data_IF_461155293372
#
_entry.id   IF_461155293372
#
_cell.length_a   1.000
_cell.length_b   1.000
_cell.length_c   1.000
_cell.angle_alpha   90.00
_cell.angle_beta   90.00
_cell.angle_gamma   90.00
#
_symmetry.space_group_name_H-M   'P 1'
#
loop_
_entity.id
_entity.type
_entity.pdbx_description
1 polymer ?
#
# COMPACT_ATOMS: atom_id res chain seq x y z
N UNK A 1 47.43 29.30 43.39
CA UNK A 1 47.68 27.38 43.29
C UNK A 1 46.37 27.07 42.82
N UNK A 2 46.20 26.02 42.44
CA UNK A 2 44.76 25.67 41.43
C UNK A 2 44.17 24.47 42.16
N UNK A 3 43.09 24.21 42.31
CA UNK A 3 42.90 22.97 42.11
C UNK A 3 41.16 23.33 41.27
N UNK A 4 40.75 22.84 40.61
CA UNK A 4 39.25 22.44 39.89
C UNK A 4 39.49 21.19 38.88
N UNK A 5 38.90 20.22 39.17
CA UNK A 5 38.70 19.01 38.47
C UNK A 5 38.12 19.14 36.91
N UNK A 6 38.88 18.50 36.36
CA UNK A 6 37.93 18.59 34.94
C UNK A 6 37.85 17.04 34.41
N UNK A 7 36.14 17.36 34.45
CA UNK A 7 35.90 16.13 34.19
C UNK A 7 35.34 15.73 32.77
N UNK A 8 36.44 15.18 31.49
CA UNK A 8 36.55 15.33 30.43
C UNK A 8 35.17 14.29 29.60
N UNK A 9 34.30 14.70 29.02
CA UNK A 9 33.23 13.82 28.78
C UNK A 9 33.29 13.98 27.12
N UNK A 10 33.87 12.81 26.32
CA UNK A 10 33.99 12.68 24.93
C UNK A 10 32.56 12.32 24.22
N UNK A 11 32.26 12.79 23.08
CA UNK A 11 30.80 12.40 22.51
C UNK A 11 31.46 11.46 21.85
N UNK A 12 30.39 10.07 21.81
CA UNK A 12 30.11 9.09 21.37
C UNK A 12 29.67 9.22 19.75
N UNK A 13 30.50 9.01 19.02
CA UNK A 13 29.93 9.33 17.72
C UNK A 13 29.65 7.36 17.00
N UNK A 14 28.32 6.91 16.87
CA UNK A 14 28.11 6.31 16.71
C UNK A 14 27.66 6.32 15.12
N UNK A 15 28.37 6.11 14.32
CA UNK A 15 28.04 6.35 12.50
C UNK A 15 27.62 5.13 12.62
N UNK A 16 26.59 5.26 11.82
CA UNK A 16 25.67 4.12 11.12
C UNK A 16 25.82 3.53 10.11
N UNK A 17 26.48 2.98 9.44
CA UNK A 17 26.79 2.85 8.12
C UNK A 17 25.92 2.37 6.99
N UNK A 18 24.34 2.23 7.18
CA UNK A 18 23.26 2.44 6.40
C UNK A 18 23.37 3.26 5.74
N UNK A 19 23.40 3.50 4.33
CA UNK A 19 23.01 4.96 3.75
C UNK A 19 21.16 5.22 4.49
N UNK A 20 21.31 6.73 4.56
CA UNK A 20 20.06 7.10 5.27
C UNK A 20 18.41 6.62 4.01
N UNK A 21 17.77 5.76 4.34
CA UNK A 21 16.60 5.29 3.74
C UNK A 21 15.99 6.78 3.08
N UNK A 22 16.14 6.35 1.59
CA UNK A 22 15.52 7.09 0.52
C UNK A 22 14.66 8.17 0.89
N UNK A 23 14.26 8.98 1.23
CA UNK A 23 13.46 10.21 1.21
C UNK A 23 12.05 9.65 1.23
N UNK A 24 11.08 9.19 1.86
CA UNK A 24 9.95 8.89 1.57
C UNK A 24 9.76 7.19 1.76
N UNK A 25 10.90 6.47 1.23
CA UNK A 25 10.33 5.50 1.65
C UNK A 25 9.73 4.26 2.61
N UNK A 26 9.98 4.96 3.95
CA UNK A 26 9.68 4.31 5.17
C UNK A 26 7.98 4.86 5.06
N UNK A 27 7.74 6.37 4.53
CA UNK A 27 6.99 6.87 4.55
C UNK A 27 5.34 5.82 3.71
N UNK A 28 6.14 5.56 2.61
CA UNK A 28 4.99 4.29 2.02
C UNK A 28 4.90 3.19 2.91
N UNK A 29 5.92 2.53 3.03
CA UNK A 29 5.75 1.13 4.17
C UNK A 29 4.43 1.15 5.17
N UNK A 30 4.79 2.75 5.53
CA UNK A 30 3.90 2.66 6.87
C UNK A 30 2.30 3.21 6.29
N UNK A 31 2.56 3.52 5.50
CA UNK A 31 1.29 4.94 4.47
C UNK A 31 0.01 4.15 4.74
N UNK A 32 -0.10 2.63 4.81
CA UNK A 32 -2.08 1.69 5.16
C UNK A 32 -1.38 1.54 6.37
N UNK A 33 -3.03 1.52 6.64
CA UNK A 33 -3.58 1.09 7.89
C UNK A 33 -3.35 -0.27 7.90
N UNK A 34 -2.98 -0.67 9.25
CA UNK A 34 -2.76 -2.57 9.66
C UNK A 34 -3.65 -2.56 10.24
N UNK A 35 -5.07 -3.05 10.53
CA UNK A 35 -5.78 -3.37 11.75
C UNK A 35 -6.27 -5.31 11.29
N UNK A 36 -6.18 -6.24 12.38
CA UNK A 36 -6.62 -7.17 11.93
C UNK A 36 -8.82 -7.41 11.88
N UNK A 37 -9.35 -8.16 11.41
CA UNK A 37 -10.70 -8.76 10.82
C UNK A 37 -11.27 -7.92 12.01
N UNK A 38 -12.30 -7.06 11.84
CA UNK A 38 -13.68 -6.79 13.33
C UNK A 38 -12.84 -5.72 13.55
N UNK A 39 -11.83 -5.23 13.68
CA UNK A 39 -11.09 -4.10 14.32
C UNK A 39 -11.80 -3.00 14.18
N UNK A 40 -12.15 -1.77 14.60
CA UNK A 40 -12.73 -0.36 14.49
C UNK A 40 -11.22 0.44 14.16
N UNK A 41 -11.35 1.09 12.86
CA UNK A 41 -10.02 2.33 12.52
C UNK A 41 -10.63 3.50 13.32
N UNK A 42 -9.92 4.09 14.56
CA UNK A 42 -9.87 4.88 15.16
C UNK A 42 -9.63 5.70 14.83
N UNK A 43 -10.22 7.37 15.40
CA UNK A 43 -10.06 8.57 14.75
C UNK A 43 -8.12 9.09 14.53
N UNK A 44 -7.84 8.10 15.44
CA UNK A 44 -5.93 8.34 15.17
C UNK A 44 -5.72 7.53 13.92
N UNK A 45 -6.51 6.82 13.76
CA UNK A 45 -5.94 5.51 12.18
C UNK A 45 -5.99 6.11 11.12
N UNK A 46 -7.57 6.72 10.80
CA UNK A 46 -7.96 7.80 9.71
C UNK A 46 -7.37 9.29 9.91
N UNK A 47 -7.00 9.39 11.19
CA UNK A 47 -6.57 11.17 11.15
C UNK A 47 -7.71 12.15 11.09
N UNK A 48 -8.55 11.71 12.07
CA UNK A 48 -10.13 12.53 12.00
C UNK A 48 -9.81 13.94 11.26
N UNK A 49 -9.00 14.48 12.56
CA UNK A 49 -9.52 16.10 12.61
C UNK A 49 -8.26 16.78 11.33
N UNK A 50 -7.44 15.85 10.85
CA UNK A 50 -6.65 16.42 9.98
C UNK A 50 -7.74 16.47 8.56
N UNK A 51 -8.43 15.24 8.40
CA UNK A 51 -9.50 15.34 7.28
C UNK A 51 -11.11 16.76 7.75
N UNK A 52 -11.08 16.78 9.12
CA UNK A 52 -12.09 17.89 9.78
C UNK A 52 -11.21 18.81 9.08
N UNK A 53 -10.25 19.51 9.29
CA UNK A 53 -9.19 20.60 8.73
C UNK A 53 -9.45 21.04 7.41
N UNK A 54 -9.60 19.67 6.53
CA UNK A 54 -9.38 20.16 4.96
C UNK A 54 -11.20 20.05 4.92
N UNK A 55 -11.87 19.51 4.94
CA UNK A 55 -13.24 19.23 4.59
C UNK A 55 -14.14 20.17 5.00
N UNK A 56 -13.67 21.04 5.97
CA UNK A 56 -14.63 22.04 6.76
C UNK A 56 -13.88 23.74 6.03
N UNK A 57 -12.78 23.29 5.49
CA UNK A 57 -12.27 24.87 4.76
C UNK A 57 -13.35 25.35 4.42
N UNK A 58 -13.21 26.93 4.16
CA UNK A 58 -14.59 27.70 3.96
C UNK A 58 -13.29 28.62 2.65
N UNK A 59 -12.25 28.40 2.51
CA UNK A 59 -11.77 29.72 0.92
C UNK A 59 -12.56 28.63 -0.32
N UNK A 60 -13.13 29.36 -0.66
CA UNK A 60 -13.72 29.53 -2.16
C UNK A 60 -12.77 30.00 -3.65
N UNK A 61 -11.90 28.91 -3.60
CA UNK A 61 -10.58 29.20 -4.46
C UNK A 61 -10.05 28.75 -5.85
N UNK A 62 -10.59 27.02 -5.61
CA UNK A 62 -10.52 26.58 -6.32
C UNK A 62 -11.60 26.55 -8.14
N UNK A 63 -11.14 26.21 -8.91
CA UNK A 63 -11.72 26.12 -10.36
C UNK A 63 -12.89 25.12 -10.36
N UNK A 64 -14.02 25.14 -10.71
CA UNK A 64 -15.04 24.38 -10.39
C UNK A 64 -14.55 23.42 -11.72
N UNK A 65 -14.42 22.04 -11.47
CA UNK A 65 -14.54 21.21 -12.42
C UNK A 65 -15.82 20.59 -12.61
N UNK A 66 -17.02 20.65 -11.98
CA UNK A 66 -18.36 19.98 -12.57
C UNK A 66 -19.11 21.07 -12.60
N UNK A 67 -20.60 20.98 -13.43
CA UNK A 67 -21.13 21.93 -13.15
C UNK A 67 -21.53 23.05 -11.68
N UNK A 68 -21.62 24.50 -11.50
CA UNK A 68 -21.23 25.06 -10.47
C UNK A 68 -21.92 26.78 -10.89
N UNK A 69 -22.52 26.66 -10.31
CA UNK A 69 -23.14 28.47 -10.25
C UNK A 69 -22.12 29.45 -10.06
N UNK A 70 -21.31 29.20 -8.88
CA UNK A 70 -19.97 29.86 -8.92
C UNK A 70 -18.91 29.50 -8.97
N UNK A 71 -18.06 30.41 -9.80
CA UNK A 71 -16.88 31.07 -10.26
C UNK A 71 -15.63 30.22 -9.41
N UNK A 72 -16.10 29.98 -8.56
CA UNK A 72 -14.90 29.17 -7.49
C UNK A 72 -15.76 28.45 -6.39
N UNK A 73 -14.96 27.17 -6.16
CA UNK A 73 -15.53 26.43 -4.89
C UNK A 73 -14.44 25.53 -3.97
N UNK A 74 -15.01 26.01 -2.92
CA UNK A 74 -14.26 25.08 -1.66
C UNK A 74 -13.66 24.09 -1.85
N UNK A 75 -12.90 23.21 -1.60
CA UNK A 75 -12.36 21.64 -1.39
C UNK A 75 -12.84 20.62 -1.24
N UNK A 76 -13.62 20.60 -0.69
CA UNK A 76 -15.25 20.20 0.07
C UNK A 76 -15.56 19.82 -1.46
N UNK A 77 -16.55 20.72 -1.91
CA UNK A 77 -17.12 20.86 -2.82
C UNK A 77 -16.66 20.15 -4.20
N UNK A 78 -15.65 20.82 -4.40
CA UNK A 78 -14.79 20.37 -5.22
C UNK A 78 -14.35 18.57 -6.06
N UNK A 79 -13.99 17.70 -4.34
CA UNK A 79 -14.05 16.71 -4.14
C UNK A 79 -14.79 15.93 -4.04
N UNK A 80 -16.32 16.57 -3.56
CA UNK A 80 -17.74 15.51 -3.68
C UNK A 80 -17.85 15.46 -4.99
N UNK A 81 -17.93 16.70 -5.77
CA UNK A 81 -18.66 16.44 -6.79
C UNK A 81 -17.78 16.00 -8.10
N UNK A 82 -16.07 15.85 -8.16
CA UNK A 82 -15.56 14.61 -8.38
C UNK A 82 -15.71 13.16 -8.31
N UNK A 83 -16.57 12.70 -6.75
CA UNK A 83 -16.90 11.66 -7.00
C UNK A 83 -18.36 11.67 -7.69
N UNK A 84 -18.80 12.80 -7.14
CA UNK A 84 -20.36 11.98 -7.78
C UNK A 84 -20.30 12.26 -9.08
N UNK A 85 -19.57 13.00 -10.19
CA UNK A 85 -19.23 13.08 -11.01
C UNK A 85 -18.55 12.04 -11.86
N UNK A 86 -18.08 10.92 -10.94
CA UNK A 86 -17.43 9.27 -11.59
C UNK A 86 -18.65 8.86 -11.97
N UNK A 87 -18.21 8.16 -12.97
CA UNK A 87 -18.87 7.09 -14.36
C UNK A 87 -19.10 5.99 -13.38
N UNK A 88 -18.29 5.61 -12.34
CA UNK A 88 -18.33 4.35 -11.79
C UNK A 88 -18.98 4.52 -10.41
N UNK A 89 -19.16 5.51 -9.69
CA UNK A 89 -20.05 5.99 -8.67
C UNK A 89 -22.01 5.63 -9.42
N UNK A 90 -22.29 4.51 -8.54
CA UNK A 90 -23.79 4.17 -8.72
C UNK A 90 -24.60 4.73 -8.31
N UNK A 91 -25.83 5.03 -9.36
CA UNK A 91 -26.96 5.38 -9.38
C UNK A 91 -27.25 5.34 -7.72
N UNK A 92 -27.17 4.75 -6.95
CA UNK A 92 -27.65 4.43 -5.36
C UNK A 92 -26.63 5.19 -4.55
N UNK A 93 -25.47 5.38 -4.82
CA UNK A 93 -24.59 6.22 -3.96
C UNK A 93 -25.14 7.80 -4.04
N UNK A 94 -24.97 8.16 -5.44
CA UNK A 94 -25.79 9.50 -6.15
C UNK A 94 -26.69 10.02 -5.45
N UNK A 95 -27.86 9.31 -5.61
CA UNK A 95 -29.41 9.49 -5.08
C UNK A 95 -28.88 9.66 -3.72
N UNK A 96 -28.37 8.68 -2.81
CA UNK A 96 -27.83 8.84 -1.44
C UNK A 96 -27.24 10.13 -0.48
N UNK A 97 -25.60 10.55 -1.60
CA UNK A 97 -25.09 11.22 -2.00
C UNK A 97 -25.80 12.69 -1.74
N UNK A 98 -26.89 12.80 -2.38
CA UNK A 98 -28.18 13.96 -3.19
C UNK A 98 -28.98 14.43 -1.49
N UNK A 99 -29.37 12.87 -1.34
CA UNK A 99 -30.30 13.09 0.33
C UNK A 99 -29.21 13.13 1.43
N UNK A 100 -28.28 13.18 1.76
CA UNK A 100 -27.55 12.83 2.92
C UNK A 100 -26.22 13.71 2.93
N UNK A 101 -25.97 14.85 2.01
CA UNK A 101 -25.08 15.84 2.40
C UNK A 101 -23.36 15.30 3.59
N UNK A 102 -24.23 15.00 4.64
CA UNK A 102 -22.93 14.31 5.70
C UNK A 102 -22.41 13.64 5.21
N UNK A 103 -23.33 12.72 4.44
CA UNK A 103 -22.91 10.60 4.23
C UNK A 103 -21.45 11.36 3.03
N UNK A 104 -22.11 12.40 1.72
CA UNK A 104 -21.00 12.62 0.91
C UNK A 104 -19.86 12.81 1.17
N UNK A 105 -19.62 14.09 2.11
CA UNK A 105 -18.50 14.00 3.17
C UNK A 105 -17.88 13.10 4.06
N UNK A 106 -18.28 12.12 4.68
CA UNK A 106 -17.97 10.90 5.28
C UNK A 106 -17.32 10.05 4.00
N UNK A 107 -17.96 9.42 3.32
CA UNK A 107 -17.56 8.96 1.66
C UNK A 107 -16.24 9.34 1.33
N UNK A 108 -16.54 11.42 0.97
CA UNK A 108 -15.03 11.88 0.70
C UNK A 108 -14.30 11.84 1.33
N UNK A 109 -14.45 11.66 2.78
CA UNK A 109 -12.96 11.42 3.56
C UNK A 109 -12.33 9.59 3.27
N UNK A 110 -13.47 8.71 3.62
CA UNK A 110 -13.07 7.48 3.29
C UNK A 110 -12.29 7.81 1.94
N UNK A 111 -12.51 8.23 0.33
CA UNK A 111 -12.44 8.20 -0.84
C UNK A 111 -11.19 9.15 -0.66
N UNK A 112 -10.89 10.05 0.16
CA UNK A 112 -9.12 10.54 0.13
C UNK A 112 -8.27 9.67 0.15
N UNK A 113 -8.62 9.06 1.87
CA UNK A 113 -7.62 8.23 2.38
C UNK A 113 -7.57 6.95 1.42
N UNK A 114 -8.19 6.41 0.04
CA UNK A 114 -8.15 5.34 -0.29
C UNK A 114 -7.11 5.88 -1.41
N UNK A 115 -7.62 6.98 -1.86
CA UNK A 115 -6.63 7.79 -3.19
C UNK A 115 -5.42 8.22 -2.64
N UNK A 116 -4.60 8.56 -1.67
CA UNK A 116 -3.66 8.49 -1.15
C UNK A 116 -2.65 7.33 -0.74
N UNK A 117 -3.84 6.19 -0.47
CA UNK A 117 -3.31 4.94 -0.16
C UNK A 117 -2.75 4.36 1.30
N UNK A 118 -3.54 5.23 1.99
CA UNK A 118 -3.88 5.31 3.63
C UNK A 118 -4.78 3.81 3.93
N UNK A 119 -5.67 3.64 2.94
CA UNK A 119 -6.79 2.34 2.40
C UNK A 119 -6.69 2.06 1.64
N UNK A 120 -6.38 0.52 2.30
CA UNK A 120 -6.07 -0.75 1.65
C UNK A 120 -7.55 -0.68 1.07
N UNK A 121 -7.36 -1.64 -0.36
CA UNK A 121 -8.08 -1.83 -1.13
C UNK A 121 -8.47 -3.29 -0.93
N UNK A 122 -7.90 -4.13 0.47
CA UNK A 122 -8.64 -5.22 0.69
C UNK A 122 -9.50 -4.76 1.99
N UNK A 123 -9.21 -3.66 2.69
CA UNK A 123 -10.73 -3.26 3.52
C UNK A 123 -12.15 -3.00 3.08
N UNK A 124 -12.90 -3.46 3.80
CA UNK A 124 -14.13 -3.27 3.56
C UNK A 124 -15.27 -2.43 4.96
N UNK A 125 -16.12 -1.88 4.68
CA UNK A 125 -16.77 -1.08 5.78
C UNK A 125 -18.01 -1.74 5.81
N UNK A 126 -18.84 -2.45 5.18
CA UNK A 126 -19.68 -3.39 5.85
C UNK A 126 -19.28 -4.66 6.21
N UNK A 127 -20.37 -5.03 7.35
CA UNK A 127 -20.18 -6.31 8.43
C UNK A 127 -20.62 -7.86 7.15
N UNK A 128 -21.56 -7.82 6.39
CA UNK A 128 -21.82 -8.59 5.71
C UNK A 128 -20.78 -9.68 4.66
N UNK A 129 -19.38 -9.19 4.40
CA UNK A 129 -18.42 -9.40 3.31
C UNK A 129 -18.54 -11.36 3.68
N UNK A 130 -18.98 -12.10 2.73
CA UNK A 130 -18.40 -13.41 3.08
C UNK A 130 -17.16 -13.73 2.46
N UNK A 131 -16.16 -13.16 1.89
CA UNK A 131 -14.47 -13.44 1.19
C UNK A 131 -14.06 -13.67 2.12
N UNK A 132 -13.10 -14.32 1.75
CA UNK A 132 -11.91 -14.44 3.25
C UNK A 132 -10.68 -13.59 2.87
N UNK A 133 -10.55 -13.18 1.47
CA UNK A 133 -9.62 -12.06 0.96
C UNK A 133 -9.75 -10.74 2.00
N UNK A 134 -10.84 -9.98 2.12
CA UNK A 134 -11.00 -8.85 2.42
C UNK A 134 -11.52 -9.05 3.81
N UNK A 135 -10.96 -7.78 4.90
CA UNK A 135 -11.13 -7.09 6.16
C UNK A 135 -12.04 -6.64 6.38
N UNK A 136 -13.01 -6.86 6.75
CA UNK A 136 -13.88 -5.94 7.75
C UNK A 136 -13.18 -4.67 8.71
N UNK A 137 -13.66 -3.62 8.38
CA UNK A 137 -13.20 -2.68 9.69
C UNK A 137 -14.68 -1.22 9.87
N UNK A 138 -15.28 -1.10 10.68
CA UNK A 138 -15.99 -0.51 10.87
C UNK A 138 -15.46 0.72 11.25
N UNK A 139 -16.01 2.30 10.93
CA UNK A 139 -15.25 3.57 10.54
C UNK A 139 -15.68 3.90 11.36
N UNK A 140 -16.13 4.20 12.78
CA UNK A 140 -17.20 4.88 13.91
C UNK A 140 -17.00 6.48 13.46
N UNK A 141 -16.05 7.38 13.42
CA UNK A 141 -16.15 8.97 13.27
C UNK A 141 -16.15 8.86 11.87
N UNK A 142 -16.90 8.36 11.04
CA UNK A 142 -16.96 8.21 9.21
C UNK A 142 -18.29 7.79 8.69
N UNK A 143 -19.01 6.61 10.07
CA UNK A 143 -20.29 6.22 9.40
C UNK A 143 -21.02 6.35 10.40
N UNK A 144 -21.28 7.67 10.77
CA UNK A 144 -22.58 8.39 11.29
C UNK A 144 -23.74 8.19 11.12
N UNK A 145 -23.95 8.23 9.60
CA UNK A 145 -25.01 8.89 9.21
C UNK A 145 -25.29 6.96 8.43
N UNK A 146 -27.18 6.36 8.58
CA UNK A 146 -27.45 5.25 7.59
C UNK A 146 -27.30 5.79 6.26
N UNK A 147 -26.01 4.52 5.94
CA UNK A 147 -25.79 4.46 4.42
C UNK A 147 -24.54 3.62 4.54
N UNK A 148 -24.67 2.39 3.84
CA UNK A 148 -23.16 1.60 3.43
C UNK A 148 -22.14 2.47 2.64
N UNK A 149 -21.32 2.75 3.66
CA UNK A 149 -20.02 3.42 2.81
C UNK A 149 -19.08 2.97 1.47
N UNK A 150 -19.88 2.01 1.45
CA UNK A 150 -18.99 0.57 0.06
C UNK A 150 -17.81 0.17 0.34
N UNK A 151 -17.24 -0.78 0.08
CA UNK A 151 -15.81 -0.91 -0.22
C UNK A 151 -15.01 -0.64 -0.96
N UNK A 152 -13.43 -0.89 -0.32
CA UNK A 152 -12.21 0.45 -0.71
C UNK A 152 -12.23 -0.10 -2.44
N UNK A 153 -12.56 -1.44 -2.60
CA UNK A 153 -12.73 -1.58 -4.04
C UNK A 153 -13.71 -0.64 -4.97
N UNK A 154 -14.54 -0.59 -4.16
CA UNK A 154 -15.77 0.03 -5.05
C UNK A 154 -15.55 1.85 -5.36
N UNK A 155 -14.99 2.47 -4.38
CA UNK A 155 -13.83 3.67 -3.78
C UNK A 155 -13.19 3.65 -4.69
N UNK A 156 -11.97 2.56 -5.02
CA UNK A 156 -11.17 3.06 -5.83
C UNK A 156 -11.13 2.83 -7.51
N UNK A 157 -12.27 2.78 -7.89
CA UNK A 157 -13.54 2.25 -8.65
C UNK A 157 -13.59 3.27 -9.26
N UNK A 158 -14.36 4.44 -8.08
CA UNK A 158 -15.10 5.16 -8.74
C UNK A 158 -13.88 7.11 -8.67
N UNK A 159 -12.90 6.49 -7.73
CA UNK A 159 -12.18 7.22 -7.86
C UNK A 159 -11.08 7.35 -9.11
N UNK A 160 -10.81 6.13 -9.86
CA UNK A 160 -10.45 5.70 -11.03
C UNK A 160 -11.02 6.70 -12.66
N UNK A 161 -12.01 6.65 -12.18
CA UNK A 161 -13.39 7.61 -12.88
C UNK A 161 -14.08 8.77 -13.22
N UNK A 162 -13.54 9.21 -11.88
CA UNK A 162 -13.42 10.57 -11.68
C UNK A 162 -12.46 11.80 -12.55
N UNK A 163 -12.84 11.52 -13.85
CA UNK A 163 -11.92 12.24 -14.74
C UNK A 163 -12.58 13.69 -15.27
N UNK A 164 -11.94 14.51 -15.84
CA UNK A 164 -12.12 15.44 -16.43
C UNK A 164 -13.04 14.97 -17.62
N UNK A 165 -13.74 15.74 -18.58
CA UNK A 165 -14.11 15.87 -19.84
C UNK A 165 -12.89 15.99 -20.64
N UNK A 166 -12.06 16.09 -20.34
CA UNK A 166 -10.89 16.22 -21.61
C UNK A 166 -9.84 15.13 -21.59
N UNK A 167 -10.41 14.42 -20.23
CA UNK A 167 -9.24 13.46 -19.32
C UNK A 167 -10.01 12.10 -20.22
N UNK A 168 -11.32 12.46 -20.31
CA UNK A 168 -12.04 11.25 -21.04
C UNK A 168 -11.39 10.60 -22.47
N UNK A 169 -10.84 11.50 -23.29
CA UNK A 169 -10.56 11.78 -25.12
C UNK A 169 -8.91 11.24 -24.48
N UNK A 170 -8.21 12.12 -23.79
CA UNK A 170 -6.90 11.83 -23.47
C UNK A 170 -6.81 11.37 -22.35
N UNK A 171 -5.15 11.04 -21.89
CA UNK A 171 -4.99 10.27 -21.04
C UNK A 171 -4.74 11.15 -20.05
N UNK A 172 -4.98 11.20 -18.51
CA UNK A 172 -4.53 12.41 -17.55
C UNK A 172 -3.02 12.43 -17.74
N UNK A 173 -2.61 13.69 -16.98
CA UNK A 173 -1.26 14.24 -17.01
C UNK A 173 -1.28 13.21 -15.76
N UNK A 174 -0.42 12.42 -15.27
CA UNK A 174 0.59 11.25 -15.09
C UNK A 174 2.09 12.26 -13.82
N UNK A 175 2.43 13.21 -14.23
CA UNK A 175 3.88 13.77 -13.51
C UNK A 175 3.23 15.47 -13.06
N UNK A 176 3.95 15.88 -12.13
CA UNK A 176 3.90 16.96 -11.34
C UNK A 176 4.39 18.01 -12.30
N UNK A 177 4.67 17.97 -13.34
CA UNK A 177 5.54 18.61 -13.97
C UNK A 177 4.39 18.35 -15.49
N UNK A 178 4.05 17.94 -16.03
CA UNK A 178 3.12 17.72 -17.01
C UNK A 178 1.47 18.64 -16.04
N UNK A 179 1.11 18.12 -15.04
CA UNK A 179 0.27 18.98 -14.72
C UNK A 179 0.42 21.18 -14.56
N UNK A 180 1.92 20.96 -14.03
CA UNK A 180 2.13 22.28 -14.42
C UNK A 180 1.95 23.04 -15.19
N UNK A 181 2.57 21.84 -16.78
CA UNK A 181 2.43 22.67 -18.03
C UNK A 181 1.16 22.76 -18.56
N UNK A 182 0.34 22.38 -18.04
CA UNK A 182 -1.35 22.56 -18.62
C UNK A 182 -1.67 24.17 -17.87
N UNK A 183 -1.45 23.84 -16.68
CA UNK A 183 -1.40 25.03 -15.88
C UNK A 183 -1.19 26.09 -16.80
N UNK A 184 0.47 26.66 -16.91
CA UNK A 184 1.13 27.40 -17.50
C UNK A 184 0.14 27.41 -18.68
N UNK A 185 -0.34 26.75 -19.96
CA UNK A 185 -0.82 26.40 -21.01
C UNK A 185 -2.62 27.38 -20.28
N UNK A 186 -3.19 27.65 -19.38
CA UNK A 186 -4.19 27.93 -19.18
C UNK A 186 -5.50 27.24 -19.18
N UNK A 187 -4.70 25.61 -19.94
CA UNK A 187 -5.72 24.94 -19.03
C UNK A 187 -6.30 24.46 -17.84
N UNK A 188 -7.15 25.33 -17.06
CA UNK A 188 -7.53 25.07 -15.94
C UNK A 188 -8.79 24.36 -16.07
N UNK A 189 -9.33 23.49 -14.87
CA UNK A 189 -8.41 22.89 -14.34
C UNK A 189 -7.70 22.07 -15.06
N UNK A 190 -6.29 21.92 -14.44
CA UNK A 190 -5.08 21.54 -15.18
C UNK A 190 -5.35 19.34 -15.08
N UNK A 191 -5.86 19.22 -14.26
CA UNK A 191 -6.75 17.79 -14.17
C UNK A 191 -7.56 17.70 -12.94
N UNK A 192 -8.38 16.59 -13.22
CA UNK A 192 -9.20 15.86 -11.91
C UNK A 192 -8.50 16.00 -10.66
N UNK A 193 -9.29 17.07 -9.58
CA UNK A 193 -8.54 16.66 -8.19
C UNK A 193 -8.27 15.59 -7.49
N UNK A 194 -8.93 14.40 -8.05
CA UNK A 194 -8.55 13.01 -7.46
C UNK A 194 -7.37 12.46 -8.18
N UNK A 195 -7.38 12.94 -9.86
CA UNK A 195 -5.77 12.81 -10.60
C UNK A 195 -4.60 13.29 -9.92
N UNK A 196 -5.02 14.65 -9.36
CA UNK A 196 -4.07 15.29 -9.10
C UNK A 196 -3.04 14.70 -7.45
N UNK A 197 -3.98 14.60 -6.90
CA UNK A 197 -3.69 13.81 -5.20
C UNK A 197 -2.99 12.50 -5.64
N UNK A 198 -3.49 11.76 -6.59
CA UNK A 198 -3.01 10.51 -6.70
C UNK A 198 -1.72 10.66 -7.52
N UNK A 199 -1.22 11.73 -8.14
CA UNK A 199 -0.27 12.43 -9.00
C UNK A 199 0.61 12.83 -7.63
N UNK A 200 0.59 13.58 -7.10
CA UNK A 200 1.26 13.57 -5.28
C UNK A 200 1.28 12.62 -5.23
N UNK A 201 0.63 11.51 -4.26
CA UNK A 201 1.10 10.65 -4.02
C UNK A 201 1.99 9.49 -4.08
N UNK A 202 1.76 9.55 -5.26
CA UNK A 202 3.16 8.55 -6.12
C UNK A 202 4.29 9.09 -6.61
N UNK A 203 4.22 10.51 -6.65
CA UNK A 203 5.47 11.57 -6.65
C UNK A 203 6.48 12.40 -5.42
N UNK A 204 5.50 11.42 -4.30
CA UNK A 204 6.14 11.99 -2.76
C UNK A 204 7.44 12.00 -2.74
N UNK A 205 8.25 11.48 -3.35
CA UNK A 205 9.76 11.29 -3.01
C UNK A 205 10.23 12.70 -3.91
N UNK A 206 10.14 12.37 -4.84
CA UNK A 206 10.42 13.36 -5.57
C UNK A 206 10.19 15.20 -5.62
N UNK A 207 9.10 15.22 -5.02
CA UNK A 207 8.64 16.11 -3.92
C UNK A 207 8.75 16.95 -3.14
N UNK A 208 9.40 15.67 -2.00
CA UNK A 208 9.76 16.19 -0.76
C UNK A 208 10.67 17.14 -0.77
N UNK A 209 11.59 17.24 -1.78
CA UNK A 209 13.20 18.10 -1.92
C UNK A 209 12.64 19.54 -2.39
N UNK A 210 11.45 19.69 -3.28
CA UNK A 210 10.88 20.69 -3.52
C UNK A 210 10.18 21.55 -2.85
N UNK A 211 8.55 20.65 -1.91
CA UNK A 211 8.03 21.49 -1.20
C UNK A 211 8.28 21.67 0.37
N UNK A 212 8.51 20.37 0.78
CA UNK A 212 8.76 20.02 2.40
C UNK A 212 10.43 20.28 2.54
N UNK A 213 10.80 20.62 4.02
CA UNK A 213 11.76 20.37 4.93
C UNK A 213 12.10 19.03 5.07
N UNK A 214 13.15 18.32 4.86
CA UNK A 214 13.89 16.93 5.37
C UNK A 214 13.62 16.93 6.97
N UNK A 215 13.05 15.39 7.34
CA UNK A 215 12.83 14.51 6.24
C UNK A 215 11.34 14.49 5.58
N UNK A 216 10.23 15.58 5.74
CA UNK A 216 9.39 14.82 5.18
C UNK A 216 8.77 15.17 3.78
N UNK A 217 7.38 14.39 3.39
CA UNK A 217 7.00 14.17 2.32
C UNK A 217 5.65 14.39 2.10
N UNK A 218 5.00 14.85 1.22
CA UNK A 218 3.52 14.91 0.79
C UNK A 218 2.85 13.77 1.49
N UNK A 219 2.94 12.26 2.00
CA UNK A 219 2.56 11.24 2.39
C UNK A 219 2.18 11.00 4.06
N UNK A 220 3.73 11.89 4.18
CA UNK A 220 3.48 12.09 5.88
C UNK A 220 2.10 13.08 6.34
N UNK A 221 1.18 13.77 5.67
CA UNK A 221 0.88 14.41 6.24
C UNK A 221 -0.23 14.02 6.41
N UNK A 222 -0.45 12.73 5.91
CA UNK A 222 -1.80 11.67 6.27
C UNK A 222 -1.30 10.47 7.47
N UNK A 223 -0.26 10.66 7.87
CA UNK A 223 0.31 9.79 8.96
C UNK A 223 0.21 10.33 10.66
N UNK A 224 0.01 10.02 11.73
CA UNK A 224 -0.29 9.76 12.97
C UNK A 224 1.42 10.66 13.32
N UNK A 225 1.84 11.65 12.74
CA UNK A 225 3.23 12.50 13.25
C UNK A 225 3.06 13.76 14.25
N UNK A 226 4.33 13.61 14.81
CA UNK A 226 4.29 15.16 15.73
C UNK A 226 4.13 16.24 14.98
N UNK A 227 2.95 16.39 14.25
CA UNK A 227 2.33 17.52 13.53
C UNK A 227 1.65 17.89 13.76
N UNK A 228 0.63 19.95 13.56
CA UNK A 228 -0.42 19.99 13.77
C UNK A 228 -1.72 19.20 13.34
N UNK A 229 -2.55 18.53 13.25
CA UNK A 229 -3.56 18.35 12.54
C UNK A 229 -3.91 19.96 11.30
N UNK A 230 -4.18 20.80 11.78
CA UNK A 230 -4.36 21.92 10.82
C UNK A 230 -3.34 22.69 10.03
N UNK A 231 -1.49 22.81 11.01
CA UNK A 231 -0.82 22.82 9.94
C UNK A 231 -0.71 21.78 8.69
N UNK A 232 -1.05 20.66 8.93
CA UNK A 232 -0.67 19.35 7.60
C UNK A 232 -2.41 19.82 6.78
N UNK A 233 -3.12 20.06 7.10
CA UNK A 233 -4.15 20.36 6.55
C UNK A 233 -4.30 21.31 5.42
N UNK A 234 -3.73 22.82 6.19
CA UNK A 234 -3.46 23.82 4.90
C UNK A 234 -2.08 23.79 4.43
N UNK A 235 -1.00 22.77 4.33
CA UNK A 235 -0.01 22.31 3.88
C UNK A 235 -0.70 21.32 2.48
N UNK A 236 -1.12 20.28 2.39
CA UNK A 236 -2.30 19.70 1.71
C UNK A 236 -3.05 20.65 0.88
N UNK A 237 -3.91 21.80 1.44
CA UNK A 237 -4.41 22.57 0.47
C UNK A 237 -3.78 23.76 -0.53
N UNK A 238 -2.66 23.82 -0.13
CA UNK A 238 -1.76 24.63 -0.84
C UNK A 238 -1.03 24.12 -1.67
N UNK A 239 -0.66 22.74 -1.61
CA UNK A 239 -0.50 22.14 -2.64
C UNK A 239 -1.71 21.73 -3.62
N UNK A 240 -2.61 21.10 -3.09
CA UNK A 240 -3.74 21.18 -4.40
C UNK A 240 -4.05 22.57 -5.43
N UNK A 241 -3.84 23.77 -4.13
CA UNK A 241 -4.13 24.82 -5.61
C UNK A 241 -3.07 25.29 -6.00
N UNK A 242 -2.21 24.83 -5.38
CA UNK A 242 -0.71 25.15 -6.80
C UNK A 242 -0.34 24.55 -7.70
N UNK A 243 -0.94 23.23 -7.33
CA UNK A 243 -1.02 22.35 -8.96
C UNK A 243 -2.18 22.70 -9.76
N UNK A 244 -3.54 22.83 -9.25
CA UNK A 244 -4.50 22.93 -9.77
C UNK A 244 -4.52 24.38 -10.44
N UNK A 245 -4.35 25.33 -9.81
CA UNK A 245 -4.53 26.77 -10.14
C UNK A 245 -3.36 27.12 -10.75
N UNK A 246 -2.26 27.26 -10.46
CA UNK A 246 -0.85 27.33 -10.84
C UNK A 246 -0.57 28.24 -10.37
N UNK A 247 1.36 28.07 -10.54
CA UNK A 247 1.73 28.39 -9.41
C UNK A 247 2.33 30.10 -9.60
N UNK A 248 1.74 30.73 -10.32
CA UNK A 248 2.03 32.14 -10.68
C UNK A 248 0.77 32.50 -10.11
N UNK A 249 0.01 32.35 -9.41
CA UNK A 249 -1.65 32.61 -8.51
C UNK A 249 -1.38 32.72 -7.00
N UNK A 250 -1.38 33.56 -6.42
CA UNK A 250 -1.09 33.89 -5.01
C UNK A 250 -2.30 33.01 -3.85
N UNK A 251 -1.35 32.28 -3.28
CA UNK A 251 -1.39 30.99 -2.59
C UNK A 251 -2.40 31.46 -1.66
N UNK A 252 -3.43 31.44 -1.75
CA UNK A 252 -4.85 31.87 -0.43
C UNK A 252 -4.17 30.69 0.71
N UNK A 253 -3.42 29.71 1.07
CA UNK A 253 -3.06 29.15 1.70
C UNK A 253 -1.51 29.74 2.69
N UNK A 254 -1.13 30.50 1.96
CA UNK A 254 0.17 31.15 2.54
C UNK A 254 0.85 31.43 3.74
N UNK A 255 1.66 31.27 4.20
CA UNK A 255 1.77 31.65 5.40
C UNK A 255 3.25 32.41 5.71
N UNK A 256 3.95 33.47 6.35
CA UNK A 256 4.99 34.13 6.39
C UNK A 256 6.15 33.19 5.85
N UNK A 257 6.25 32.08 6.22
CA UNK A 257 7.39 30.77 5.94
C UNK A 257 7.22 30.78 4.49
N UNK A 258 5.86 30.26 3.77
CA UNK A 258 5.90 29.77 2.68
C UNK A 258 6.31 30.94 1.75
N UNK A 259 5.56 32.14 2.14
CA UNK A 259 6.69 33.39 1.18
C UNK A 259 7.77 33.63 1.11
N UNK A 260 8.55 33.13 2.21
CA UNK A 260 9.74 33.35 2.31
C UNK A 260 10.80 32.49 1.68
N UNK A 261 10.30 31.29 1.44
CA UNK A 261 10.54 30.52 0.96
C UNK A 261 9.75 29.71 -0.39
N UNK A 262 10.20 30.39 -1.26
CA UNK A 262 9.35 30.40 -2.40
C UNK A 262 9.17 28.25 -3.21
N UNK A 263 8.07 28.24 -3.15
CA UNK A 263 7.96 26.67 -3.66
C UNK A 263 7.53 25.62 -2.80
N UNK A 264 8.13 26.27 -0.69
CA UNK A 264 7.93 25.34 0.18
C UNK A 264 6.21 25.66 0.93
N UNK A 265 5.66 24.45 1.08
CA UNK A 265 4.35 24.67 2.11
C UNK A 265 4.67 25.52 2.98
N UNK A 266 3.11 25.70 3.61
CA UNK A 266 3.22 26.75 5.04
C UNK A 266 3.96 25.71 6.20
N UNK A 267 4.00 26.30 6.97
CA UNK A 267 4.99 25.87 8.17
C UNK A 267 3.92 24.83 8.63
N UNK A 268 5.07 24.19 9.02
CA UNK A 268 4.30 22.36 9.68
C UNK A 268 5.42 22.42 11.17
N UNK A 269 4.06 22.99 11.91
CA UNK A 269 4.58 23.01 13.37
C UNK A 269 4.26 21.98 13.97
N UNK A 270 5.51 21.94 15.26
CA UNK A 270 5.88 20.61 15.31
C UNK A 270 4.83 20.37 16.93
N UNK A 271 4.13 19.47 17.78
CA UNK A 271 3.20 19.48 18.97
C UNK A 271 4.05 19.31 20.23
N UNK A 272 4.00 19.71 21.58
CA UNK A 272 4.06 19.29 22.23
C UNK A 272 3.00 17.69 22.40
N UNK A 273 3.56 17.08 23.31
CA UNK A 273 2.65 15.77 23.39
C UNK A 273 1.44 15.71 23.85
N UNK A 274 1.47 16.90 24.91
CA UNK A 274 -0.26 17.06 25.57
C UNK A 274 -1.30 17.61 24.56
N UNK A 275 -0.25 18.02 23.36
CA UNK A 275 -1.53 18.87 22.17
C UNK A 275 -1.57 18.16 21.87
N UNK A 276 -0.93 17.03 21.10
CA UNK A 276 -0.69 15.77 20.35
C UNK A 276 -2.15 14.46 20.96
N UNK A 277 -2.13 14.69 22.62
CA UNK A 277 -3.38 13.65 23.28
C UNK A 277 -4.58 14.62 23.07
N UNK A 278 -4.75 15.70 22.67
CA UNK A 278 -5.89 16.95 22.15
C UNK A 278 -6.34 16.29 21.17
N UNK A 279 -5.53 15.73 20.05
CA UNK A 279 -6.13 15.57 18.62
C UNK A 279 -6.88 14.04 18.48
N UNK A 280 -7.67 13.68 17.91
CA UNK A 280 -7.90 12.54 17.20
C UNK A 280 -8.39 11.61 18.41
N UNK A 281 -9.54 12.25 19.12
CA UNK A 281 -9.90 11.61 20.34
C UNK A 281 -11.16 11.04 19.76
N UNK A 282 -11.59 9.93 20.18
CA UNK A 282 -12.48 9.03 19.59
C UNK A 282 -13.28 9.49 20.87
N UNK A 283 -14.83 9.74 20.38
CA UNK A 283 -16.19 10.13 21.37
C UNK A 283 -16.06 8.59 21.91
N UNK A 284 -16.98 8.73 23.24
CA UNK A 284 -17.80 7.04 24.05
C UNK A 284 -18.60 6.31 23.33
N UNK A 285 -19.29 7.20 22.66
CA UNK A 285 -20.39 6.46 21.30
C UNK A 285 -19.56 6.23 20.18
N UNK A 286 -18.94 6.99 19.58
CA UNK A 286 -18.04 6.35 18.94
C UNK A 286 -17.28 4.83 19.12
N UNK A 287 -16.93 4.62 20.20
CA UNK A 287 -16.23 3.36 20.99
C UNK A 287 -16.70 2.73 21.37
N UNK A 288 -18.20 2.88 21.69
CA UNK A 288 -19.38 1.91 22.05
C UNK A 288 -20.04 1.46 20.80
N UNK A 289 -20.16 2.31 19.32
CA UNK A 289 -20.65 1.66 18.49
C UNK A 289 -19.90 1.03 18.13
N UNK A 290 -18.39 1.15 17.50
CA UNK A 290 -17.13 0.63 17.18
C UNK A 290 -16.96 -1.06 17.56
N UNK A 291 -17.21 -1.41 18.97
CA UNK A 291 -17.60 -2.26 19.51
C UNK A 291 -18.42 -3.30 18.87
N UNK A 292 -20.18 -2.77 19.06
CA UNK A 292 -20.80 -3.17 18.86
C UNK A 292 -20.92 -3.90 17.64
N UNK A 293 -20.42 -3.21 16.33
CA UNK A 293 -20.24 -3.24 14.88
C UNK A 293 -18.83 -4.39 14.83
N UNK A 294 -17.59 -4.81 15.62
CA UNK A 294 -17.53 -5.88 15.87
C UNK A 294 -17.67 -6.79 15.95
N UNK A 295 -18.57 -6.67 16.97
CA UNK A 295 -19.60 -7.58 17.74
C UNK A 295 -20.51 -8.74 16.81
N UNK A 296 -21.36 -7.72 15.95
CA UNK A 296 -21.84 -7.89 14.92
C UNK A 296 -21.42 -9.16 13.79
N UNK A 297 -20.02 -8.36 13.70
CA UNK A 297 -19.05 -9.09 12.25
C UNK A 297 -18.89 -10.71 12.96
N UNK A 298 -18.20 -11.03 14.26
CA UNK A 298 -18.13 -11.74 14.79
C UNK A 298 -19.10 -13.13 14.87
N UNK A 299 -20.41 -12.47 15.31
CA UNK A 299 -21.79 -13.26 14.94
C UNK A 299 -21.96 -13.97 13.86
N UNK A 300 -22.06 -13.03 12.97
CA UNK A 300 -21.94 -13.20 11.27
C UNK A 300 -21.21 -14.06 11.12
N UNK A 301 -19.59 -14.29 11.09
CA UNK A 301 -18.48 -15.33 10.96
C UNK A 301 -18.89 -16.34 11.77
N UNK A 302 -19.44 -16.26 12.59
CA UNK A 302 -19.62 -18.04 13.38
C UNK A 302 -20.68 -18.81 12.89
N UNK A 303 -21.97 -17.56 12.60
CA UNK A 303 -23.06 -18.00 11.49
C UNK A 303 -22.71 -19.05 10.28
N UNK A 304 -22.15 -18.04 9.43
CA UNK A 304 -21.58 -18.92 8.64
C UNK A 304 -20.51 -19.75 8.39
N UNK A 305 -19.56 -19.51 9.34
CA UNK A 305 -19.26 -21.04 10.03
C UNK A 305 -19.91 -22.21 10.03
N UNK A 306 -20.62 -22.16 11.02
CA UNK A 306 -21.50 -23.47 11.21
C UNK A 306 -22.70 -23.76 9.96
N UNK A 307 -23.04 -22.66 9.21
CA UNK A 307 -23.49 -22.87 7.81
C UNK A 307 -23.19 -23.77 6.84
N UNK A 308 -21.51 -23.77 6.44
CA UNK A 308 -20.39 -24.01 5.93
C UNK A 308 -20.15 -25.93 6.39
N UNK A 309 -20.58 -26.07 7.99
CA UNK A 309 -19.91 -27.11 8.46
C UNK A 309 -21.53 -28.11 8.32
N UNK A 310 -23.15 -27.57 8.42
CA UNK A 310 -23.96 -27.84 8.28
C UNK A 310 -24.04 -28.80 6.85
N UNK A 311 -23.59 -27.62 6.08
CA UNK A 311 -23.59 -28.46 4.27
C UNK A 311 -22.67 -29.10 3.58
N UNK A 312 -21.29 -29.26 4.92
CA UNK A 312 -20.46 -30.44 4.42
C UNK A 312 -21.16 -31.97 5.14
N UNK A 313 -21.98 -31.64 5.95
CA UNK A 313 -22.61 -32.78 6.95
C UNK A 313 -23.54 -33.59 6.01
N UNK A 314 -24.15 -32.33 5.48
CA UNK A 314 -25.40 -33.05 4.44
C UNK A 314 -24.85 -33.54 3.00
N UNK A 315 -23.45 -32.92 2.37
CA UNK A 315 -23.14 -33.85 1.36
C UNK A 315 -22.60 -34.83 1.95
N UNK A 316 -21.87 -35.15 2.88
CA UNK A 316 -21.24 -36.32 3.54
C UNK A 316 -22.12 -37.38 3.89
N UNK A 317 -23.28 -36.91 4.49
CA UNK A 317 -24.31 -38.25 4.88
C UNK A 317 -25.33 -38.76 3.44
N UNK A 318 -25.69 -37.33 2.35
CA UNK A 318 -25.88 -37.76 1.05
C UNK A 318 -25.06 -38.76 0.20
N UNK A 319 -23.66 -38.55 0.38
CA UNK A 319 -22.41 -39.38 -0.24
C UNK A 319 -22.11 -40.77 0.16
N UNK A 320 -22.81 -41.07 1.68
CA UNK A 320 -22.79 -41.82 2.40
C UNK A 320 -24.02 -42.93 2.11
N UNK A 321 -25.22 -42.27 1.43
CA UNK A 321 -26.67 -43.04 1.57
C UNK A 321 -26.56 -43.45 0.02
N UNK A 322 -25.65 -43.40 -1.03
CA UNK A 322 -25.44 -43.98 -2.27
C UNK A 322 -24.36 -45.31 -2.54
N UNK A 323 -23.99 -45.82 -1.08
CA UNK A 323 -23.41 -47.21 -1.21
C UNK A 323 -24.24 -48.55 -0.64
N UNK A 324 -25.36 -48.59 -0.51
CA UNK A 324 -26.36 -49.10 -0.55
C UNK A 324 -27.85 -49.39 -1.03
N UNK A 325 -27.43 -49.54 -2.35
CA UNK A 325 -28.13 -50.32 -3.54
C UNK A 325 -26.98 -51.79 -4.49
N UNK A 326 -27.99 -52.79 -3.93
CA UNK A 326 -27.17 -54.37 -4.68
C UNK A 326 -27.85 -53.90 -6.37
N UNK A 327 -26.24 -54.71 -6.93
CA UNK A 327 -26.57 -54.80 -8.38
C UNK A 327 -27.53 -55.45 -9.19
N UNK A 328 -28.44 -54.78 -9.90
CA UNK A 328 -28.29 -55.50 -10.96
C UNK A 328 -28.81 -54.73 -12.67
N UNK A 329 -28.28 -55.41 -13.11
CA UNK A 329 -28.61 -55.38 -15.12
C UNK A 329 -28.10 -53.78 -15.46
N UNK A 330 -27.19 -53.91 -16.78
CA UNK A 330 -27.26 -54.09 -17.77
C UNK A 330 -26.80 -52.47 -18.18
N UNK A 331 -25.68 -52.63 -18.59
CA UNK A 331 -24.78 -51.19 -19.80
C UNK A 331 -25.89 -50.70 -20.83
N UNK A 332 -25.82 -49.31 -21.12
CA UNK A 332 -25.54 -48.75 -22.87
C UNK A 332 -24.74 -47.68 -22.62
N UNK A 333 -23.98 -47.29 -23.22
CA UNK A 333 -23.16 -45.94 -23.17
C UNK A 333 -24.02 -44.86 -24.80
N UNK A 334 -24.55 -43.81 -23.70
CA UNK A 334 -24.74 -42.44 -24.45
C UNK A 334 -23.68 -41.20 -24.09
N UNK A 335 -23.74 -40.42 -25.13
CA UNK A 335 -22.43 -39.28 -25.28
C UNK A 335 -23.59 -37.96 -25.01
N UNK A 336 -23.01 -37.29 -24.01
CA UNK A 336 -23.18 -35.29 -24.84
C UNK A 336 -22.79 -34.28 -23.31
N UNK A 337 -21.86 -33.70 -23.63
CA UNK A 337 -22.02 -32.36 -23.20
C UNK A 337 -21.00 -32.15 -22.18
N UNK A 338 -19.93 -31.27 -22.22
CA UNK A 338 -19.72 -30.20 -21.72
C UNK A 338 -20.20 -29.39 -20.95
N UNK A 339 -19.81 -28.92 -19.65
CA UNK A 339 -20.02 -27.50 -19.16
C UNK A 339 -19.68 -28.22 -17.80
N UNK A 340 -18.56 -26.99 -17.34
CA UNK A 340 -18.46 -26.39 -15.75
C UNK A 340 -17.20 -26.87 -14.83
N UNK A 341 -15.98 -26.18 -15.01
CA UNK A 341 -14.93 -26.12 -14.03
C UNK A 341 -16.08 -26.13 -12.59
N UNK A 342 -15.78 -27.15 -11.81
CA UNK A 342 -16.23 -27.17 -10.45
C UNK A 342 -15.33 -26.72 -9.44
N UNK A 343 -14.89 -25.63 -9.43
CA UNK A 343 -14.43 -24.71 -7.95
C UNK A 343 -14.17 -25.97 -6.66
N UNK A 344 -13.06 -26.20 -6.55
CA UNK A 344 -12.49 -27.22 -5.37
C UNK A 344 -12.86 -26.10 -3.81
N UNK A 345 -13.37 -26.28 -3.01
CA UNK A 345 -13.37 -25.96 -2.01
C UNK A 345 -12.40 -25.46 -1.11
N UNK A 346 -11.56 -24.02 -1.25
CA UNK A 346 -10.52 -23.83 -0.14
C UNK A 346 -10.67 -24.13 1.00
N UNK A 347 -9.59 -24.37 1.52
CA UNK A 347 -9.26 -24.91 3.05
C UNK A 347 -8.65 -23.70 3.60
N UNK A 348 -9.43 -23.32 5.01
CA UNK A 348 -8.82 -22.30 5.86
C UNK A 348 -7.66 -22.40 6.64
N UNK A 349 -6.71 -21.61 6.47
CA UNK A 349 -5.71 -21.36 7.65
C UNK A 349 -6.14 -20.50 8.83
N UNK A 350 -5.71 -21.05 10.11
CA UNK A 350 -5.87 -20.64 10.76
C UNK A 350 -4.23 -20.88 11.66
N UNK A 351 -3.75 -18.97 12.16
CA UNK A 351 -2.39 -19.49 12.80
C UNK A 351 -2.57 -20.33 13.95
N UNK A 352 -1.56 -20.61 14.27
CA UNK A 352 -1.55 -21.48 15.55
C UNK A 352 -0.66 -20.55 17.03
N UNK A 353 -1.61 -20.62 17.88
CA UNK A 353 -1.34 -20.12 19.36
C UNK A 353 -0.14 -21.32 19.58
N UNK A 354 0.73 -20.20 20.25
CA UNK A 354 1.85 -21.15 21.19
C UNK A 354 2.03 -21.68 22.42
N UNK A 355 2.24 -22.69 22.82
CA UNK A 355 2.99 -23.21 24.13
C UNK A 355 2.49 -24.14 24.35
N UNK A 356 2.25 -25.45 25.21
CA UNK A 356 3.93 -25.80 25.69
C UNK A 356 3.94 -27.37 25.00
N UNK A 357 5.05 -28.08 25.15
CA UNK A 357 5.48 -29.00 24.40
C UNK A 357 5.29 -30.05 25.50
N UNK A 358 4.66 -31.66 24.73
CA UNK A 358 5.14 -32.98 25.45
C UNK A 358 5.49 -33.54 23.95
N UNK A 359 6.52 -34.37 24.36
CA UNK A 359 7.50 -35.28 23.89
C UNK A 359 6.55 -36.90 23.24
N UNK A 360 7.75 -37.13 21.93
CA UNK A 360 7.15 -38.85 21.57
C UNK A 360 6.61 -38.85 20.61
N UNK A 361 7.36 -39.36 18.93
CA UNK A 361 8.37 -39.68 18.97
C UNK A 361 8.52 -40.85 17.27
N UNK A 362 9.63 -41.11 17.62
CA UNK A 362 10.15 -41.49 15.58
C UNK A 362 9.37 -42.63 14.94
N UNK A 363 8.81 -42.72 14.03
CA UNK A 363 8.64 -43.88 13.01
C UNK A 363 8.49 -43.70 11.53
N UNK A 364 9.47 -44.28 10.96
CA UNK A 364 10.02 -44.69 9.64
C UNK A 364 9.24 -45.35 8.51
N UNK A 365 9.27 -45.01 7.43
CA UNK A 365 9.34 -45.23 6.14
C UNK A 365 8.12 -44.84 5.53
N UNK A 366 8.46 -44.20 4.26
CA UNK A 366 7.54 -44.81 3.21
C UNK A 366 8.59 -44.31 1.86
N UNK A 367 9.49 -45.32 1.48
CA UNK A 367 10.07 -45.09 0.64
C UNK A 367 9.78 -45.37 -0.96
N UNK A 368 9.56 -44.36 -1.66
CA UNK A 368 9.15 -44.22 -2.85
C UNK A 368 9.80 -44.24 -3.53
N UNK A 369 10.95 -44.98 -4.28
CA UNK A 369 12.01 -45.49 -5.46
C UNK A 369 11.62 -44.58 -6.41
N UNK A 370 12.08 -43.36 -7.28
CA UNK A 370 11.87 -42.72 -9.00
C UNK A 370 12.99 -42.96 -8.85
N UNK A 371 13.73 -43.87 -10.01
CA UNK A 371 14.92 -44.06 -11.28
C UNK A 371 15.47 -42.72 -11.42
N UNK A 372 16.58 -42.65 -11.51
CA UNK A 372 17.35 -41.52 -11.99
C UNK A 372 17.83 -41.86 -13.45
N UNK A 373 16.68 -40.96 -13.81
CA UNK A 373 16.82 -40.47 -15.59
C UNK A 373 17.88 -39.53 -15.49
N UNK A 374 19.67 -39.79 -15.41
CA UNK A 374 20.65 -38.70 -15.41
C UNK A 374 20.46 -37.80 -17.21
N UNK A 375 19.62 -36.75 -17.00
CA UNK A 375 19.59 -36.07 -17.69
C UNK A 375 21.01 -34.89 -17.77
N UNK A 376 20.81 -33.99 -18.95
CA UNK A 376 22.74 -33.35 -18.29
C UNK A 376 22.03 -31.99 -17.94
N UNK A 377 22.50 -32.01 -16.52
CA UNK A 377 22.64 -31.02 -15.34
C UNK A 377 23.26 -29.09 -16.18
N UNK A 378 21.57 -28.43 -16.54
CA UNK A 378 21.95 -27.19 -16.78
C UNK A 378 22.61 -26.44 -15.60
N UNK A 379 23.15 -25.31 -16.08
CA UNK A 379 23.72 -24.15 -15.10
C UNK A 379 22.79 -23.40 -15.23
N UNK A 380 22.93 -22.49 -13.52
CA UNK A 380 21.93 -21.87 -13.33
C UNK A 380 21.84 -20.52 -14.47
N UNK A 381 22.41 -20.39 -15.13
CA UNK A 381 21.85 -19.22 -16.42
C UNK A 381 21.21 -19.57 -17.51
N UNK A 382 21.55 -21.17 -17.68
CA UNK A 382 20.63 -21.76 -18.54
C UNK A 382 19.17 -22.03 -17.94
N UNK A 383 18.81 -22.50 -16.87
CA UNK A 383 17.65 -22.91 -15.91
C UNK A 383 16.73 -21.82 -16.12
N UNK A 384 17.73 -20.26 -15.73
CA UNK A 384 16.83 -18.97 -15.64
C UNK A 384 16.52 -18.38 -16.86
N UNK A 385 17.15 -18.67 -17.41
CA UNK A 385 16.48 -18.48 -19.13
C UNK A 385 15.60 -19.63 -19.92
N UNK A 386 15.55 -20.59 -19.37
CA UNK A 386 14.52 -22.06 -19.73
C UNK A 386 13.13 -21.50 -19.40
N UNK A 387 13.35 -20.98 -18.01
CA UNK A 387 12.04 -20.74 -17.32
C UNK A 387 11.30 -19.61 -17.60
N UNK A 388 12.27 -18.25 -17.74
CA UNK A 388 11.44 -17.22 -18.45
C UNK A 388 11.23 -17.52 -20.05
N UNK A 389 11.71 -18.45 -20.81
CA UNK A 389 10.76 -18.80 -22.18
C UNK A 389 10.16 -19.47 -22.14
N UNK A 390 9.93 -20.89 -21.15
CA UNK A 390 9.20 -21.58 -21.30
C UNK A 390 8.18 -21.74 -20.27
N UNK A 391 7.67 -20.59 -19.18
CA UNK A 391 6.91 -20.75 -18.03
C UNK A 391 5.66 -19.29 -18.91
N UNK A 392 4.35 -20.04 -19.15
CA UNK A 392 3.67 -19.20 -19.08
C UNK A 392 3.60 -17.99 -18.27
N UNK A 393 3.33 -16.62 -18.74
CA UNK A 393 3.11 -15.73 -17.51
C UNK A 393 1.98 -15.83 -16.56
N UNK A 394 0.64 -16.55 -17.64
CA UNK A 394 -0.65 -16.60 -17.03
C UNK A 394 -1.09 -17.78 -16.66
N UNK A 395 0.14 -18.84 -16.31
CA UNK A 395 -0.06 -20.02 -15.57
C UNK A 395 -0.33 -19.64 -14.45
N UNK A 396 -1.28 -20.28 -13.01
CA UNK A 396 -1.27 -20.37 -12.14
C UNK A 396 0.43 -20.77 -11.09
N UNK A 397 0.40 -20.41 -9.89
CA UNK A 397 1.75 -20.64 -9.60
C UNK A 397 1.85 -22.64 -9.29
N UNK A 398 0.59 -23.35 -9.27
CA UNK A 398 0.31 -24.29 -8.15
C UNK A 398 0.99 -25.28 -9.52
N UNK A 399 1.06 -25.07 -11.09
CA UNK A 399 1.02 -26.04 -12.10
C UNK A 399 2.73 -26.36 -12.44
N UNK A 400 3.79 -25.42 -11.88
CA UNK A 400 4.81 -24.88 -11.53
C UNK A 400 5.84 -25.89 -11.37
N UNK A 401 5.29 -27.04 -10.63
CA UNK A 401 6.06 -28.42 -10.43
C UNK A 401 6.38 -29.49 -11.09
N UNK A 402 6.06 -29.68 -12.74
CA UNK A 402 6.24 -30.55 -13.51
C UNK A 402 8.15 -30.79 -13.86
N UNK A 403 8.85 -29.26 -13.51
CA UNK A 403 10.17 -29.42 -13.76
C UNK A 403 10.87 -29.92 -12.80
N UNK A 404 11.54 -30.91 -12.91
CA UNK A 404 12.59 -31.82 -11.80
C UNK A 404 13.81 -30.64 -11.68
N UNK A 405 14.21 -29.78 -12.21
CA UNK A 405 15.31 -29.40 -12.24
C UNK A 405 14.85 -28.11 -11.41
N UNK A 406 13.73 -27.79 -11.19
CA UNK A 406 13.19 -26.50 -10.48
C UNK A 406 12.90 -27.43 -9.19
N UNK A 407 12.48 -28.59 -8.99
CA UNK A 407 12.27 -29.09 -7.54
C UNK A 407 13.58 -29.64 -6.87
N UNK A 408 15.07 -30.40 -7.92
CA UNK A 408 16.01 -29.97 -7.08
C UNK A 408 17.12 -28.46 -7.44
N UNK A 409 16.47 -27.57 -7.68
CA UNK A 409 16.97 -26.32 -7.17
C UNK A 409 16.10 -26.07 -5.87
N UNK A 410 14.70 -25.99 -5.53
CA UNK A 410 14.04 -25.74 -4.31
C UNK A 410 14.78 -26.70 -3.13
N UNK A 411 15.10 -28.12 -3.64
CA UNK A 411 15.72 -28.54 -2.32
C UNK A 411 17.01 -28.13 -2.08
N UNK A 412 17.82 -28.23 -3.15
CA UNK A 412 19.13 -27.34 -2.51
C UNK A 412 19.01 -26.11 -1.39
N UNK A 413 17.80 -25.04 -2.23
CA UNK A 413 17.59 -23.69 -1.65
C UNK A 413 17.27 -23.96 -0.05
N UNK A 414 16.37 -24.99 0.28
CA UNK A 414 15.79 -25.31 1.41
C UNK A 414 17.17 -26.34 2.31
N UNK A 415 17.73 -26.95 2.00
CA UNK A 415 19.22 -27.55 2.62
C UNK A 415 19.75 -26.20 3.11
N UNK A 416 20.13 -25.33 2.52
CA UNK A 416 21.13 -23.62 2.85
C UNK A 416 20.17 -22.96 3.75
N UNK A 417 19.34 -23.21 3.54
CA UNK A 417 18.46 -22.32 4.52
C UNK A 417 18.03 -23.45 6.21
N UNK A 418 18.32 -24.42 5.92
CA UNK A 418 18.45 -25.18 7.22
C UNK A 418 19.96 -25.35 7.55
N UNK A 419 20.71 -24.99 6.87
CA UNK A 419 22.12 -25.01 6.97
C UNK A 419 22.63 -23.90 7.92
N UNK A 420 21.57 -22.26 7.49
CA UNK A 420 22.12 -20.94 8.18
C UNK A 420 20.82 -20.25 9.17
N UNK A 421 19.76 -21.54 9.76
CA UNK A 421 18.80 -21.52 10.86
C UNK A 421 20.41 -21.52 11.76
N UNK A 422 20.39 -20.63 12.82
CA UNK A 422 20.82 -20.65 13.96
C UNK A 422 22.42 -20.15 13.92
N UNK A 423 23.00 -19.77 12.38
CA UNK A 423 23.92 -19.03 12.89
C UNK A 423 24.65 -17.34 12.64
N UNK A 424 24.97 -16.84 13.30
CA UNK A 424 25.37 -15.41 12.53
C UNK A 424 26.02 -14.98 11.59
N UNK A 425 25.31 -14.20 10.85
CA UNK A 425 26.26 -13.60 9.63
C UNK A 425 27.76 -13.31 9.73
N UNK A 426 27.96 -13.69 8.33
CA UNK A 426 29.71 -14.28 8.86
C UNK A 426 30.63 -12.72 9.28
N UNK A 427 31.68 -13.33 9.89
CA UNK A 427 32.17 -12.27 10.48
C UNK A 427 33.23 -11.49 9.54
N UNK A 428 33.04 -10.09 9.77
CA UNK A 428 34.42 -8.51 9.11
C UNK A 428 35.16 -9.60 8.62
N UNK A 429 35.86 -9.01 7.71
CA UNK A 429 37.29 -9.47 7.50
C UNK A 429 38.32 -8.15 8.48
N UNK A 430 39.58 -9.40 8.69
CA UNK A 430 40.30 -8.75 9.56
C UNK A 430 41.40 -7.57 8.69
N UNK A 431 40.83 -6.29 9.61
CA UNK A 431 41.88 -5.09 9.41
C UNK A 431 43.20 -5.05 9.48
N UNK A 432 44.09 -5.02 8.59
CA UNK A 432 45.53 -5.05 8.64
C UNK A 432 45.71 -3.35 9.63
N UNK A 433 46.91 -3.74 10.57
CA UNK A 433 47.16 -2.49 11.11
C UNK A 433 47.52 -1.64 10.44
N UNK A 434 47.38 0.05 10.54
CA UNK A 434 47.93 1.36 9.85
C UNK A 434 49.82 1.33 9.12
N UNK A 435 49.98 1.77 8.51
CA UNK A 435 51.14 1.93 8.03
C UNK A 435 51.46 3.48 8.50
N UNK A 436 52.39 3.85 9.53
CA UNK A 436 53.09 4.77 9.69
C UNK A 436 53.43 5.73 8.72
N UNK A 437 53.63 7.42 8.89
CA UNK A 437 53.57 8.46 7.95
C UNK A 437 55.40 8.48 7.48
N UNK A 438 55.50 8.91 6.20
CA UNK A 438 56.51 10.21 5.79
C UNK A 438 56.31 10.64 4.24
N UNK A 439 55.79 12.07 4.14
CA UNK A 439 56.80 12.89 3.16
C UNK A 439 56.79 12.83 1.87
N UNK A 440 56.30 14.32 0.95
CA UNK A 440 56.91 14.56 -0.30
C UNK A 440 56.29 14.44 -1.38
N UNK A 441 55.74 15.04 -2.02
CA UNK A 441 55.84 15.88 -3.26
C UNK A 441 56.70 16.81 -3.62
N UNK A 442 57.39 17.39 -4.44
CA UNK A 442 56.57 17.84 -5.66
C UNK A 442 57.53 17.56 -7.42
N UNK A 443 57.56 18.43 -8.46
CA UNK A 443 56.85 17.84 -9.61
C UNK A 443 57.52 17.80 -10.91
N UNK A 444 56.92 18.03 -11.99
CA UNK A 444 56.49 17.26 -13.52
C UNK A 444 57.06 17.27 -14.61
N UNK A 445 57.41 16.29 -15.88
CA UNK A 445 57.63 16.11 -16.91
C UNK A 445 57.31 14.63 -17.66
N UNK A 446 56.67 15.78 -18.86
CA UNK A 446 55.87 14.91 -19.84
C UNK A 446 56.98 13.97 -20.43
N UNK A 447 56.59 12.57 -20.76
CA UNK A 447 56.17 11.83 -21.78
C UNK A 447 54.71 11.13 -22.05
N UNK A 448 54.42 11.15 -23.38
CA UNK A 448 53.37 10.29 -23.68
C UNK A 448 53.93 8.71 -24.12
N UNK A 449 53.13 7.72 -23.51
CA UNK A 449 52.64 6.58 -24.63
C UNK A 449 51.65 5.75 -23.67
N UNK A 450 50.72 5.59 -25.13
CA UNK A 450 49.67 4.47 -25.41
C UNK A 450 49.74 3.07 -24.30
N UNK A 451 48.35 2.92 -24.14
CA UNK A 451 47.90 1.48 -23.99
C UNK A 451 46.77 1.29 -24.03
N UNK A 452 45.70 0.95 -24.91
CA UNK A 452 44.56 0.13 -25.02
C UNK A 452 44.53 -1.06 -23.71
N UNK A 453 43.11 -0.94 -22.99
CA UNK A 453 42.89 -2.11 -23.28
C UNK A 453 41.02 -2.53 -23.38
N UNK A 454 41.30 -2.35 -24.92
CA UNK A 454 40.18 -3.43 -25.46
C UNK A 454 39.03 -4.16 -25.07
N UNK A 455 38.04 -3.72 -24.92
CA UNK A 455 36.91 -4.62 -24.36
C UNK A 455 36.45 -6.01 -25.66
N UNK A 456 36.49 -7.02 -25.39
CA UNK A 456 36.55 -8.15 -26.23
C UNK A 456 34.31 -8.46 -26.20
N UNK A 457 34.13 -8.19 -27.53
CA UNK A 457 33.38 -8.95 -28.26
C UNK A 457 33.48 -10.59 -27.68
N UNK A 458 32.30 -11.34 -27.57
CA UNK A 458 31.72 -12.52 -27.25
C UNK A 458 31.18 -12.85 -28.82
N UNK A 459 31.58 -13.26 -29.99
CA UNK A 459 31.00 -13.92 -31.05
C UNK A 459 30.94 -15.33 -31.04
N UNK A 460 29.72 -15.65 -30.54
CA UNK A 460 28.69 -17.26 -30.39
C UNK A 460 27.43 -16.77 -30.35
N UNK A 461 26.64 -17.00 -31.27
CA UNK A 461 25.92 -17.97 -32.14
C UNK A 461 25.82 -17.77 -33.94
N UNK A 462 26.62 -18.70 -34.11
CA UNK A 462 25.89 -19.06 -35.81
C UNK A 462 24.87 -20.31 -35.66
#
# INVERSE_FOLDING_TARGET
MASTSDYHLQPATNWSTEPPPLVGYLSRKTLPIKRNDAEPLTREDVQFDLLGHIFNDKHKVFTPQAPSEDPKVHFCDLYVNALYMSHKCSKVLKDKMAETPAFAVELAKISLLTNVGRINTTMAFFPEMKTALRTYHPVPSLQKTDGNAQDAPRIKNCLKAALLPSELKNMPPSTPEEILQKSRARELPSTSVVNLIFVLANHAGPLASTHFDPPLNFLDLFLPINIASADRARAFLWLVFHYLEGPDQPNPYDDDYSRQNPGKVPWLRRLTEAEMAQENIDSPDEIEWGKSMSAQRNLFLQRLVHSIEKEKKVKAAASASKLTEPTSGRSRPSRSQQEGTRDKPYIHYLPPDRAPQITRSVSEDHRVNYSSSRGPHRSMLQHAWQVVTSTDPLADSDEELQDEHVRLDYSRRVDVIARLRGRPPSPLPDLLPPASSTSSYPPPSSISDTREHRWRTVESWK
#
